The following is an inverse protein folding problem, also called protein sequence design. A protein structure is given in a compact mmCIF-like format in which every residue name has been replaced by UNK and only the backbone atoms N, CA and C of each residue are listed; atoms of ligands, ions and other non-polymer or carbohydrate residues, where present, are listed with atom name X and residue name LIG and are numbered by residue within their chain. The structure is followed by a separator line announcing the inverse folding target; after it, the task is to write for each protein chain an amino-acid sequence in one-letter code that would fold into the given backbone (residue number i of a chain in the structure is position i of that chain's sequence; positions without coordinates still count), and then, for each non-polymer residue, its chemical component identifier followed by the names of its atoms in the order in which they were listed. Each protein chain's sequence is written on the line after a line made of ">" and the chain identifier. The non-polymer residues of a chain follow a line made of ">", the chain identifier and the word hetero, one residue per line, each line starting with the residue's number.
data_IF_716416253364
#
_entry.id   IF_716416253364
#
_cell.length_a   1.000
_cell.length_b   1.000
_cell.length_c   1.000
_cell.angle_alpha   90.00
_cell.angle_beta   90.00
_cell.angle_gamma   90.00
#
_symmetry.space_group_name_H-M   'P 1'
#
loop_
_entity.id
_entity.type
_entity.pdbx_description
1 polymer ?
#
# COMPACT_ATOMS: atom_id res chain seq x y z
N UNK A 1 -12.43 -17.11 -18.26
CA UNK A 1 -11.30 -17.40 -18.35
C UNK A 1 -10.52 -18.14 -17.60
N UNK A 2 -9.51 -18.94 -17.98
CA UNK A 2 -8.49 -19.78 -16.81
C UNK A 2 -7.66 -18.55 -16.35
N UNK A 3 -6.87 -18.39 -15.21
CA UNK A 3 -5.83 -17.69 -14.57
C UNK A 3 -4.72 -18.48 -15.18
N UNK A 4 -4.08 -17.37 -15.97
CA UNK A 4 -3.22 -17.75 -16.63
C UNK A 4 -1.29 -17.16 -16.06
N UNK A 5 -1.67 -16.10 -15.61
CA UNK A 5 -0.62 -15.00 -14.39
C UNK A 5 -1.19 -14.84 -13.41
N UNK A 6 -0.27 -15.12 -12.30
CA UNK A 6 -0.59 -14.29 -10.85
C UNK A 6 0.33 -13.17 -10.93
N UNK A 7 0.12 -11.96 -10.54
CA UNK A 7 1.31 -11.02 -9.80
C UNK A 7 1.02 -10.34 -8.47
N UNK A 8 1.80 -10.59 -7.82
CA UNK A 8 1.50 -10.29 -6.36
C UNK A 8 2.15 -8.54 -5.97
N UNK A 9 1.57 -7.87 -5.58
CA UNK A 9 1.96 -6.49 -5.52
C UNK A 9 3.17 -6.70 -4.58
N UNK A 10 2.56 -7.39 -3.27
CA UNK A 10 3.19 -6.65 -2.00
C UNK A 10 2.71 -7.62 -0.82
N UNK A 11 3.58 -8.02 -0.12
CA UNK A 11 3.63 -9.46 1.34
C UNK A 11 2.96 -9.02 2.13
N UNK A 12 1.81 -8.36 2.28
CA UNK A 12 0.79 -8.40 2.81
C UNK A 12 -0.22 -9.29 2.63
N UNK A 13 -1.27 -9.83 4.09
CA UNK A 13 -1.35 -11.00 3.82
C UNK A 13 -3.02 -10.64 2.50
N UNK A 14 -3.86 -10.12 2.93
CA UNK A 14 -4.56 -9.12 2.16
C UNK A 14 -4.50 -9.42 0.50
N UNK A 15 -3.17 -9.29 0.08
CA UNK A 15 -3.14 -9.23 -1.16
C UNK A 15 -2.88 -10.68 -1.63
N UNK A 16 -2.22 -11.31 -0.80
CA UNK A 16 -1.31 -12.82 -1.44
C UNK A 16 -2.48 -13.96 -0.97
N UNK A 17 -2.75 -13.80 0.49
CA UNK A 17 -3.72 -14.88 1.16
C UNK A 17 -4.95 -15.25 0.48
N UNK A 18 -5.64 -15.00 -0.17
CA UNK A 18 -6.63 -15.70 -0.91
C UNK A 18 -6.38 -16.53 -2.34
N UNK A 19 -4.46 -16.72 -3.02
CA UNK A 19 -4.27 -17.51 -4.10
C UNK A 19 -4.91 -18.63 -4.12
N UNK A 20 -5.59 -19.76 -3.31
CA UNK A 20 -5.84 -20.64 -3.52
C UNK A 20 -7.38 -20.88 -3.41
N UNK A 21 -7.86 -20.03 -3.18
CA UNK A 21 -9.24 -19.67 -3.74
C UNK A 21 -9.38 -19.73 -5.35
N UNK A 22 -8.54 -18.86 -5.90
CA UNK A 22 -8.12 -18.32 -7.21
C UNK A 22 -7.55 -19.72 -7.90
N UNK A 23 -6.76 -20.41 -7.71
CA UNK A 23 -6.29 -21.44 -7.94
C UNK A 23 -5.88 -23.17 -7.03
N UNK A 24 -7.60 -23.25 -7.31
CA UNK A 24 -7.93 -24.63 -6.16
C UNK A 24 -7.23 -26.04 -6.94
N UNK A 25 -6.32 -26.26 -6.31
CA UNK A 25 -5.85 -27.69 -6.44
C UNK A 25 -5.07 -27.74 -7.94
N UNK A 26 -4.20 -26.63 -8.24
CA UNK A 26 -3.30 -25.90 -8.95
C UNK A 26 -1.63 -26.37 -8.74
N UNK A 27 -1.15 -27.30 -9.04
CA UNK A 27 0.45 -27.07 -9.07
C UNK A 27 0.77 -25.81 -9.43
N UNK A 28 1.26 -24.82 -8.23
CA UNK A 28 2.28 -23.98 -8.63
C UNK A 28 3.33 -23.78 -9.28
N UNK A 29 4.30 -24.66 -10.03
CA UNK A 29 4.80 -24.55 -11.03
C UNK A 29 3.88 -24.63 -12.48
N UNK A 30 2.35 -24.57 -12.37
CA UNK A 30 1.72 -24.86 -13.67
C UNK A 30 1.64 -23.01 -14.65
N UNK A 31 1.27 -21.84 -13.36
CA UNK A 31 1.41 -21.04 -14.55
C UNK A 31 2.35 -20.03 -13.62
N UNK A 32 2.92 -18.85 -14.56
CA UNK A 32 4.16 -17.98 -13.68
C UNK A 32 3.26 -17.29 -12.56
N UNK A 33 3.84 -16.97 -11.36
CA UNK A 33 3.72 -16.23 -10.52
C UNK A 33 4.73 -15.48 -10.16
N UNK A 34 4.67 -13.91 -10.33
CA UNK A 34 5.29 -12.89 -10.19
C UNK A 34 5.14 -11.99 -9.47
N UNK A 35 5.83 -11.61 -8.28
CA UNK A 35 6.45 -11.47 -7.08
C UNK A 35 7.32 -10.68 -6.69
N UNK A 36 7.26 -9.68 -5.44
CA UNK A 36 8.75 -9.65 -4.95
C UNK A 36 9.48 -10.34 -4.60
N UNK A 37 11.02 -10.09 -4.36
CA UNK A 37 12.09 -10.71 -3.99
C UNK A 37 11.87 -11.14 -2.11
N UNK A 38 12.65 -11.80 -2.10
CA UNK A 38 12.60 -12.07 -0.35
C UNK A 38 11.50 -12.49 0.02
N UNK A 39 10.92 -12.99 -0.55
CA UNK A 39 9.37 -13.78 -0.03
C UNK A 39 9.48 -14.56 1.19
N UNK A 40 10.48 -15.67 1.16
CA UNK A 40 10.44 -16.64 2.36
C UNK A 40 11.13 -15.96 3.58
N UNK A 41 11.87 -15.12 3.55
CA UNK A 41 12.70 -14.48 4.44
C UNK A 41 11.32 -13.27 5.01
N UNK A 42 10.57 -12.94 4.21
CA UNK A 42 9.41 -11.78 4.31
C UNK A 42 8.54 -12.81 5.07
N UNK A 43 7.98 -13.89 4.94
CA UNK A 43 7.23 -14.98 5.34
C UNK A 43 8.05 -15.10 6.54
N UNK A 44 8.98 -15.43 6.81
CA UNK A 44 9.40 -15.96 8.31
C UNK A 44 9.25 -14.65 9.11
N UNK A 45 9.84 -13.73 8.78
CA UNK A 45 9.34 -12.31 9.54
C UNK A 45 8.20 -12.21 10.56
N UNK A 46 7.15 -12.88 9.45
CA UNK A 46 5.85 -12.46 9.59
C UNK A 46 5.67 -13.40 11.23
N UNK A 47 6.34 -14.73 10.58
CA UNK A 47 6.04 -15.55 11.96
C UNK A 47 6.87 -14.76 13.27
N UNK A 48 7.84 -13.86 13.53
CA UNK A 48 8.39 -13.63 14.50
C UNK A 48 7.40 -13.40 15.91
N UNK A 49 8.22 -13.10 16.92
CA UNK A 49 7.53 -12.61 18.39
C UNK A 49 7.31 -11.34 18.04
N UNK A 50 8.29 -10.31 17.29
CA UNK A 50 7.85 -9.06 16.84
C UNK A 50 6.41 -8.88 15.89
N UNK A 51 6.05 -9.56 15.07
CA UNK A 51 5.24 -9.52 14.03
C UNK A 51 3.83 -9.70 14.79
N UNK A 52 3.99 -10.82 15.96
CA UNK A 52 3.06 -11.09 16.76
C UNK A 52 2.14 -9.61 17.40
N UNK A 53 3.09 -8.93 18.53
CA UNK A 53 3.00 -7.39 18.52
C UNK A 53 2.61 -6.89 17.10
N UNK A 54 2.64 -6.58 16.41
CA UNK A 54 2.85 -5.89 15.38
C UNK A 54 1.02 -6.16 15.01
N UNK A 55 0.79 -7.54 14.80
CA UNK A 55 -0.47 -8.05 14.26
C UNK A 55 -1.97 -7.66 15.23
N UNK A 56 -1.28 -7.64 16.41
CA UNK A 56 -2.07 -6.95 17.53
C UNK A 56 -2.37 -5.91 17.18
N UNK A 57 -1.38 -4.72 17.42
CA UNK A 57 -1.76 -3.57 16.87
C UNK A 57 -2.59 -3.19 15.78
N UNK A 58 -2.19 -4.20 14.75
CA UNK A 58 -3.00 -4.05 13.75
C UNK A 58 -4.87 -4.55 13.27
N UNK A 59 -4.97 -5.42 14.40
CA UNK A 59 -6.50 -5.69 14.55
C UNK A 59 -6.70 -4.71 15.75
N UNK A 60 -6.26 -4.17 16.19
CA UNK A 60 -6.81 -2.83 17.21
C UNK A 60 -6.93 -1.48 16.30
N UNK A 61 -6.40 -1.45 15.11
CA UNK A 61 -6.12 -0.52 14.75
C UNK A 61 -7.76 -0.52 12.89
N UNK A 62 -7.68 -1.98 13.01
CA UNK A 62 -8.19 -2.67 11.83
C UNK A 62 -9.96 -2.10 13.01
N UNK A 63 -9.84 -2.04 14.15
CA UNK A 63 -11.21 -2.28 14.64
C UNK A 63 -11.98 -3.77 14.93
N UNK A 64 -11.00 -4.84 14.39
CA UNK A 64 -11.53 -6.02 14.58
C UNK A 64 -12.10 -6.80 15.57
N UNK A 65 -11.84 -6.16 17.07
CA UNK A 65 -12.22 -6.43 18.30
C UNK A 65 -13.33 -5.60 18.48
N UNK A 66 -13.86 -4.87 17.69
CA UNK A 66 -15.34 -3.91 17.95
C UNK A 66 -16.38 -4.58 17.07
N UNK A 67 -17.54 -5.03 17.74
CA UNK A 67 -18.33 -5.02 16.99
C UNK A 67 -19.01 -4.47 15.71
N UNK A 68 -19.72 -4.93 14.60
CA UNK A 68 -20.07 -4.81 13.58
C UNK A 68 -21.16 -3.80 13.84
N UNK A 69 -21.60 -2.77 12.73
CA UNK A 69 -23.01 -2.12 13.31
C UNK A 69 -22.48 -0.46 13.14
N UNK A 70 -23.65 0.33 13.67
CA UNK A 70 -23.66 1.36 13.50
C UNK A 70 -23.15 2.21 15.15
N UNK A 71 -23.31 1.04 16.07
CA UNK A 71 -22.75 1.61 17.28
C UNK A 71 -21.48 1.08 17.45
N UNK A 72 -20.76 0.78 16.19
CA UNK A 72 -19.28 -0.29 16.11
C UNK A 72 -18.79 0.33 15.38
N UNK A 73 -17.87 -0.94 14.58
CA UNK A 73 -17.43 -0.35 13.22
C UNK A 73 -18.29 -1.05 12.00
N UNK A 74 -18.03 0.02 11.35
CA UNK A 74 -18.84 -0.02 9.81
C UNK A 74 -17.70 -0.26 8.36
N UNK A 75 -15.96 -0.57 8.98
CA UNK A 75 -14.98 -0.28 8.17
C UNK A 75 -13.69 0.48 9.04
N UNK A 76 -12.93 0.10 7.93
CA UNK A 76 -11.45 0.31 8.18
C UNK A 76 -10.73 1.85 8.19
N UNK A 77 -11.62 2.40 7.21
CA UNK A 77 -11.66 3.63 6.31
C UNK A 77 -10.71 3.54 4.71
N UNK A 78 -10.10 2.43 5.13
CA UNK A 78 -9.84 1.98 3.58
C UNK A 78 -10.90 0.97 2.52
N UNK A 79 -11.90 0.18 3.51
CA UNK A 79 -12.54 -0.66 3.43
C UNK A 79 -13.25 -1.49 4.17
N UNK A 80 -14.23 -2.25 3.99
CA UNK A 80 -14.59 -2.66 5.33
C UNK A 80 -13.62 -3.39 6.36
N UNK A 81 -14.30 -3.69 7.38
CA UNK A 81 -13.39 -4.47 8.35
C UNK A 81 -12.87 -5.89 7.66
N UNK A 82 -12.30 -5.99 7.79
CA UNK A 82 -11.97 -8.25 7.42
C UNK A 82 -12.42 -8.74 8.47
N UNK A 83 -13.24 -9.89 7.99
CA UNK A 83 -13.81 -11.33 8.94
C UNK A 83 -12.90 -11.92 9.10
N UNK A 84 -11.79 -12.40 9.79
CA UNK A 84 -10.96 -13.37 9.77
C UNK A 84 -11.28 -14.67 10.28
N UNK A 85 -12.02 -15.24 9.87
CA UNK A 85 -12.24 -16.55 10.74
C UNK A 85 -11.65 -17.82 10.36
N UNK A 86 -10.46 -17.87 9.52
CA UNK A 86 -9.00 -18.44 10.15
C UNK A 86 -8.01 -17.91 9.28
N UNK A 87 -6.31 -17.78 9.97
CA UNK A 87 -5.42 -17.82 9.06
C UNK A 87 -4.54 -18.66 8.50
N UNK A 88 -5.18 -19.75 8.43
CA UNK A 88 -4.74 -20.57 7.24
C UNK A 88 -4.45 -20.41 5.73
N UNK A 89 -3.57 -19.71 5.77
CA UNK A 89 -3.12 -19.51 4.50
C UNK A 89 -1.72 -20.07 3.88
N UNK A 90 -2.26 -20.76 3.23
CA UNK A 90 -1.04 -21.67 2.41
C UNK A 90 -0.83 -20.79 1.25
N UNK A 91 0.73 -20.26 1.10
CA UNK A 91 0.59 -19.52 0.01
C UNK A 91 1.76 -20.51 -1.07
N UNK A 92 1.64 -19.70 -2.32
CA UNK A 92 2.36 -20.39 -3.10
C UNK A 92 3.44 -18.86 -3.36
N UNK A 93 4.35 -19.58 -3.19
CA UNK A 93 5.65 -18.23 -3.61
C UNK A 93 5.91 -18.19 -4.66
N UNK A 94 6.27 -16.62 -4.92
CA UNK A 94 6.34 -16.49 -6.62
C UNK A 94 7.89 -17.43 -7.41
N UNK A 95 7.48 -17.92 -8.44
CA UNK A 95 8.11 -18.73 -9.40
C UNK A 95 9.05 -17.59 -10.14
N UNK A 96 8.77 -16.63 -10.24
CA UNK A 96 9.23 -15.10 -10.60
C UNK A 96 9.55 -14.04 -9.71
N UNK A 97 10.68 -14.06 -9.10
CA UNK A 97 10.77 -12.98 -8.88
C UNK A 97 11.66 -11.72 -9.21
N UNK A 98 11.01 -10.52 -9.06
CA UNK A 98 10.99 -9.17 -9.68
C UNK A 98 11.89 -8.42 -9.04
N UNK A 99 13.05 -8.06 -9.78
CA UNK A 99 13.69 -7.43 -8.59
C UNK A 99 14.15 -6.10 -9.27
N UNK A 100 13.66 -5.90 -10.49
CA UNK A 100 13.96 -4.60 -11.21
C UNK A 100 12.91 -4.75 -12.55
N UNK A 101 12.88 -4.52 -12.86
CA UNK A 101 12.31 -3.56 -14.24
C UNK A 101 12.10 -4.73 -14.81
N UNK A 102 11.05 -5.32 -15.28
CA UNK A 102 10.19 -6.80 -16.21
C UNK A 102 9.64 -6.18 -17.12
N UNK A 103 9.61 -6.45 -18.42
CA UNK A 103 8.43 -6.32 -19.27
C UNK A 103 8.31 -7.79 -20.15
N UNK A 104 6.73 -8.26 -19.87
CA UNK A 104 6.07 -9.33 -20.25
C UNK A 104 4.82 -8.97 -21.15
N UNK A 105 4.63 -10.00 -22.01
CA UNK A 105 3.37 -9.99 -22.62
C UNK A 105 2.75 -11.79 -22.36
N UNK A 106 1.42 -10.66 -21.57
CA UNK A 106 0.47 -12.05 -20.78
C UNK A 106 -0.78 -12.06 -21.42
N UNK A 107 -1.25 -13.10 -22.61
CA UNK A 107 -2.48 -13.12 -23.44
C UNK A 107 -2.35 -11.90 -24.66
N UNK A 108 -1.33 -11.60 -24.75
CA UNK A 108 -1.10 -10.52 -25.74
C UNK A 108 -1.60 -8.92 -25.60
N UNK A 109 -1.81 -8.83 -23.93
CA UNK A 109 -1.37 -7.43 -22.94
C UNK A 109 0.22 -6.99 -22.52
N UNK A 110 0.95 -5.85 -22.80
CA UNK A 110 1.93 -5.99 -22.68
C UNK A 110 2.05 -5.07 -21.58
N UNK A 111 3.14 -5.50 -20.43
CA UNK A 111 3.10 -5.11 -19.10
C UNK A 111 3.82 -4.84 -18.47
N UNK A 112 4.65 -3.81 -17.96
CA UNK A 112 5.62 -3.67 -17.27
C UNK A 112 5.40 -3.75 -15.37
N UNK A 113 5.84 -4.87 -14.84
CA UNK A 113 6.06 -5.09 -13.43
C UNK A 113 7.56 -4.50 -13.42
N UNK A 114 6.98 -3.38 -12.04
CA UNK A 114 8.30 -2.63 -11.54
C UNK A 114 8.52 -2.59 -9.83
N UNK A 115 9.74 -2.54 -9.11
CA UNK A 115 9.70 -2.20 -8.05
C UNK A 115 9.01 -0.63 -7.63
N UNK A 116 8.87 -0.58 -6.63
CA UNK A 116 7.80 0.90 -6.62
C UNK A 116 7.84 0.54 -4.76
N UNK A 117 8.45 1.27 -4.24
CA UNK A 117 8.49 1.49 -2.52
C UNK A 117 6.82 2.19 -1.96
N UNK A 118 6.08 1.39 -1.13
CA UNK A 118 5.17 1.79 -0.71
C UNK A 118 4.95 1.66 0.78
N UNK A 119 3.30 0.97 1.11
CA UNK A 119 3.40 0.33 2.33
C UNK A 119 4.61 -0.88 2.87
N UNK A 120 4.96 -0.73 2.52
CA UNK A 120 6.40 -2.08 2.34
C UNK A 120 7.55 -1.70 1.29
N UNK A 121 8.69 -1.99 1.61
CA UNK A 121 10.13 -2.08 0.66
C UNK A 121 10.09 -3.08 -0.75
N UNK A 122 9.39 -3.92 -0.49
CA UNK A 122 9.32 -4.73 -1.29
C UNK A 122 7.82 -4.63 -2.33
N UNK A 123 7.55 -3.91 -2.59
CA UNK A 123 6.25 -3.48 -3.18
C UNK A 123 6.43 -3.12 -5.12
N UNK A 124 5.57 -3.86 -5.58
CA UNK A 124 5.41 -3.92 -7.16
C UNK A 124 4.28 -3.02 -7.69
N UNK A 125 4.76 -2.38 -8.95
CA UNK A 125 3.85 -1.91 -9.51
C UNK A 125 3.62 -2.58 -10.74
N UNK A 126 2.22 -2.79 -11.23
CA UNK A 126 1.66 -3.48 -12.73
C UNK A 126 1.45 -2.45 -13.62
N UNK A 127 2.12 -1.65 -14.70
CA UNK A 127 2.00 -0.57 -15.62
C UNK A 127 1.42 -1.76 -16.74
N UNK A 128 0.38 -0.83 -17.65
CA UNK A 128 -0.25 -0.84 -19.21
C UNK A 128 -0.07 0.06 -19.70
N UNK A 129 1.34 0.03 -20.44
CA UNK A 129 1.36 1.42 -21.19
C UNK A 129 0.71 1.87 -22.29
N UNK A 130 0.39 0.71 -22.92
CA UNK A 130 -0.80 1.17 -24.04
C UNK A 130 -1.77 1.70 -23.29
N UNK A 131 -2.05 0.90 -22.63
CA UNK A 131 -3.96 1.34 -22.14
C UNK A 131 -3.44 2.68 -20.84
N UNK A 132 -2.51 3.02 -20.76
CA UNK A 132 -2.13 4.00 -19.41
C UNK A 132 -2.45 3.66 -18.26
N UNK A 133 -2.82 2.51 -17.63
CA UNK A 133 -3.24 2.01 -16.96
C UNK A 133 -2.30 1.56 -15.48
N UNK A 134 -2.15 2.07 -14.06
CA UNK A 134 -1.69 1.47 -13.29
C UNK A 134 -2.02 1.14 -12.27
N UNK A 135 -1.85 0.08 -11.87
CA UNK A 135 -2.33 -1.65 -10.74
C UNK A 135 -1.25 -0.58 -9.67
N UNK A 136 -1.44 -0.16 -8.90
CA UNK A 136 -0.54 0.46 -7.72
C UNK A 136 -0.11 -0.12 -6.34
N UNK A 137 -1.03 -1.43 -6.52
CA UNK A 137 -1.16 -1.88 -5.02
C UNK A 137 -1.73 -1.18 -4.04
N UNK A 138 -0.68 -0.98 -2.55
CA UNK A 138 -1.05 -0.58 -1.25
C UNK A 138 0.19 1.02 -1.55
N UNK A 139 0.78 1.08 -2.86
CA UNK A 139 0.72 2.52 -2.88
C UNK A 139 0.42 3.94 -3.15
N UNK A 140 0.46 4.88 -2.75
CA UNK A 140 -0.05 5.86 -2.36
C UNK A 140 -0.60 6.29 -4.10
N UNK A 141 -1.61 6.24 -4.56
CA UNK A 141 -2.80 6.87 -3.58
C UNK A 141 -4.23 6.39 -3.35
N UNK A 142 -4.21 6.07 -1.82
CA UNK A 142 -5.21 5.14 -1.31
C UNK A 142 -6.54 5.98 -0.96
N UNK A 143 -6.48 7.38 -1.31
CA UNK A 143 -7.80 8.13 -0.79
C UNK A 143 -8.22 8.82 0.15
N UNK A 144 -6.99 8.27 1.36
CA UNK A 144 -6.94 8.80 2.58
C UNK A 144 -5.56 9.29 2.76
N UNK A 145 -5.52 9.86 3.70
CA UNK A 145 -4.36 10.46 4.21
C UNK A 145 -3.02 9.33 4.01
N UNK A 146 -1.54 9.67 3.47
CA UNK A 146 -0.33 9.13 3.29
C UNK A 146 -0.05 8.23 4.57
N UNK A 147 -0.36 7.16 4.38
CA UNK A 147 0.24 5.65 5.17
C UNK A 147 2.21 5.85 5.35
N UNK A 148 2.68 7.10 5.95
CA UNK A 148 4.20 7.35 6.09
C UNK A 148 4.56 6.50 7.31
N UNK A 149 3.48 6.15 8.06
CA UNK A 149 4.01 5.38 9.68
C UNK A 149 2.56 4.82 9.88
N UNK A 150 2.94 3.42 10.47
CA UNK A 150 1.51 3.04 10.93
C UNK A 150 1.81 2.83 12.52
N UNK A 151 0.27 2.86 13.24
CA UNK A 151 -0.06 2.18 14.72
C UNK A 151 0.64 1.68 14.86
N UNK A 152 0.75 0.31 13.74
CA UNK A 152 1.81 -0.80 13.82
C UNK A 152 2.71 -0.94 13.97
N UNK A 153 3.44 -0.10 13.56
CA UNK A 153 5.13 0.39 13.69
C UNK A 153 5.86 -1.15 12.85
N UNK A 154 5.00 -0.99 11.49
CA UNK A 154 5.71 -1.68 10.81
C UNK A 154 7.33 -1.09 10.01
N UNK A 155 8.41 -1.77 10.19
CA UNK A 155 9.29 -1.38 9.81
C UNK A 155 9.65 -1.68 8.26
N UNK A 156 9.97 -0.26 7.69
CA UNK A 156 10.89 -0.59 6.16
C UNK A 156 10.26 0.54 5.29
N UNK A 157 8.99 1.62 5.92
CA UNK A 157 8.38 2.52 5.12
C UNK A 157 9.46 3.84 5.40
N UNK A 158 9.97 3.90 4.34
CA UNK A 158 10.97 5.52 3.99
C UNK A 158 9.77 6.05 3.20
N UNK A 159 9.65 7.20 4.04
CA UNK A 159 8.83 8.50 3.12
C UNK A 159 9.35 8.98 1.77
N UNK A 160 10.75 9.20 1.66
CA UNK A 160 11.59 9.63 0.47
C UNK A 160 11.48 9.09 -0.23
N UNK A 161 11.44 7.53 -0.30
CA UNK A 161 10.89 6.44 -1.20
C UNK A 161 9.79 6.27 -1.79
N UNK A 162 8.72 6.43 -0.83
CA UNK A 162 7.48 6.82 -0.92
C UNK A 162 7.11 7.85 -2.15
N UNK A 163 7.68 8.62 -1.45
CA UNK A 163 7.35 9.71 -2.36
C UNK A 163 8.06 9.67 -3.96
N UNK A 164 9.10 9.19 -3.89
CA UNK A 164 10.02 9.57 -5.39
C UNK A 164 8.66 7.93 -5.97
N UNK A 165 8.11 7.27 -5.54
CA UNK A 165 6.92 6.42 -6.12
C UNK A 165 5.92 7.33 -6.80
N UNK A 166 5.56 8.31 -5.34
CA UNK A 166 4.57 8.80 -5.45
C UNK A 166 4.92 9.96 -7.28
N UNK A 167 6.48 10.36 -7.46
CA UNK A 167 6.79 11.19 -8.23
C UNK A 167 6.64 10.45 -10.09
N UNK A 168 6.98 9.20 -10.02
CA UNK A 168 7.43 8.13 -10.74
C UNK A 168 5.85 8.16 -11.11
N UNK A 169 4.35 8.04 -10.43
CA UNK A 169 3.53 8.44 -10.71
C UNK A 169 3.18 9.33 -11.58
N UNK A 170 3.31 10.44 -11.07
CA UNK A 170 2.92 11.98 -12.13
C UNK A 170 3.76 11.97 -13.42
N UNK A 171 4.98 10.85 -13.06
CA UNK A 171 6.00 11.09 -14.99
C UNK A 171 5.53 9.73 -15.38
N UNK A 172 4.48 8.75 -14.86
CA UNK A 172 4.00 7.69 -15.98
C UNK A 172 2.68 8.68 -16.96
N UNK A 173 2.51 9.49 -16.52
CA UNK A 173 0.79 10.51 -16.58
C UNK A 173 -0.13 9.01 -16.73
N UNK A 174 -0.63 8.31 -15.99
CA UNK A 174 -2.13 7.77 -16.00
C UNK A 174 -3.26 8.08 -16.28
N UNK A 175 -3.80 7.62 -17.14
CA UNK A 175 -5.00 7.64 -17.23
C UNK A 175 -6.27 7.11 -16.09
N UNK A 176 -6.01 6.31 -15.57
CA UNK A 176 -6.02 5.57 -14.15
C UNK A 176 -5.57 4.77 -13.83
N UNK A 177 -5.64 4.68 -11.99
CA UNK A 177 -5.37 4.05 -11.06
C UNK A 177 -6.16 3.24 -10.20
N UNK A 178 -5.52 1.73 -10.48
CA UNK A 178 -6.30 0.77 -9.91
C UNK A 178 -5.88 0.44 -8.39
N UNK A 179 -6.09 0.96 -7.17
CA UNK A 179 -5.49 0.37 -6.12
C UNK A 179 -5.77 -0.08 -5.25
N UNK A 180 -4.86 -1.12 -4.71
CA UNK A 180 -5.07 -2.44 -3.72
C UNK A 180 -6.57 -1.91 -3.06
N UNK A 181 -6.64 -1.16 -2.87
CA UNK A 181 -7.83 -0.36 -1.41
C UNK A 181 -8.31 0.30 -2.24
N UNK A 182 -9.71 1.30 -1.69
CA UNK A 182 -10.35 2.27 -1.89
C UNK A 182 -10.66 2.10 -3.90
N UNK A 183 -11.31 3.21 -3.98
CA UNK A 183 -11.78 3.37 -5.73
C UNK A 183 -10.87 3.33 -6.41
N UNK A 184 -11.43 2.79 -7.93
CA UNK A 184 -10.60 3.07 -8.99
C UNK A 184 -10.30 4.47 -9.16
N UNK A 185 -9.54 5.76 -9.64
CA UNK A 185 -9.36 6.98 -10.11
C UNK A 185 -8.98 6.78 -11.46
N UNK A 186 -10.05 7.67 -12.35
CA UNK A 186 -9.72 7.11 -13.55
C UNK A 186 -10.28 8.52 -14.24
N UNK A 187 -9.50 9.96 -13.97
CA UNK A 187 -9.68 11.11 -14.07
C UNK A 187 -8.36 11.69 -13.94
N UNK A 188 -7.74 11.56 -15.42
CA UNK A 188 -6.37 11.99 -15.44
C UNK A 188 -5.76 13.39 -14.50
N UNK A 189 -6.14 14.62 -14.14
CA UNK A 189 -6.57 15.62 -13.90
C UNK A 189 -6.84 14.86 -12.52
N UNK A 190 -7.65 14.76 -11.73
CA UNK A 190 -7.70 14.37 -10.46
C UNK A 190 -6.43 13.44 -10.19
N UNK A 191 -5.98 12.52 -11.00
CA UNK A 191 -5.12 11.57 -10.46
C UNK A 191 -3.60 13.06 -10.08
N UNK A 192 -3.57 13.53 -11.21
CA UNK A 192 -2.24 14.28 -11.35
C UNK A 192 -2.49 14.95 -10.12
N UNK A 193 -3.39 15.72 -9.63
CA UNK A 193 -3.96 16.72 -8.32
C UNK A 193 -3.79 15.76 -7.40
N UNK A 194 -3.91 14.77 -6.93
CA UNK A 194 -4.00 14.00 -5.37
C UNK A 194 -2.73 13.80 -5.60
N UNK A 195 -1.86 13.16 -6.90
CA UNK A 195 -0.62 12.98 -6.65
C UNK A 195 0.43 13.86 -6.20
N UNK A 196 0.18 15.29 -6.70
CA UNK A 196 0.65 16.25 -6.37
C UNK A 196 0.92 16.74 -5.14
N UNK A 197 -0.39 16.59 -4.63
CA UNK A 197 -0.67 16.92 -2.81
C UNK A 197 -0.04 16.02 -2.51
N UNK A 198 -0.49 14.62 -2.81
CA UNK A 198 0.24 13.39 -1.69
C UNK A 198 1.94 13.75 -1.57
N UNK A 199 2.34 14.04 -2.92
CA UNK A 199 4.02 14.13 -2.67
C UNK A 199 4.17 15.55 -1.43
N UNK A 200 3.27 16.52 -2.16
CA UNK A 200 3.48 17.76 -1.03
C UNK A 200 3.47 17.67 0.51
N UNK A 201 1.87 16.65 0.32
CA UNK A 201 1.99 16.75 1.84
C UNK A 201 2.67 15.57 2.72
N UNK A 202 3.71 14.29 2.15
CA UNK A 202 4.96 13.80 2.89
C UNK A 202 6.16 14.75 2.84
N UNK A 203 6.31 15.39 1.80
CA UNK A 203 7.36 16.38 1.91
C UNK A 203 7.49 17.43 3.01
N UNK A 204 5.73 18.03 3.10
CA UNK A 204 5.50 18.81 4.08
C UNK A 204 5.93 18.66 5.47
N UNK A 205 5.76 16.72 6.05
CA UNK A 205 5.72 16.54 6.93
C UNK A 205 7.32 16.39 7.63
N UNK A 206 7.86 15.69 6.69
CA UNK A 206 9.62 15.62 6.39
C UNK A 206 10.03 16.96 6.77
N UNK A 207 10.18 18.07 6.03
CA UNK A 207 10.32 19.19 6.41
C UNK A 207 9.55 19.74 7.69
N UNK A 208 8.99 19.61 7.94
CA UNK A 208 8.49 19.93 9.71
C UNK A 208 8.94 19.30 10.89
N UNK A 209 9.17 18.16 10.55
CA UNK A 209 10.27 17.24 11.32
C UNK A 209 11.67 17.72 11.61
N UNK A 210 12.05 18.19 10.68
CA UNK A 210 13.29 18.76 10.42
C UNK A 210 13.37 19.94 11.22
N UNK A 211 12.64 20.41 10.62
CA UNK A 211 12.65 22.09 11.24
C UNK A 211 12.24 22.04 13.04
N UNK A 212 12.00 20.97 13.38
CA UNK A 212 11.49 21.07 14.93
C UNK A 212 12.90 20.10 15.61
N UNK A 213 12.92 19.22 14.67
CA UNK A 213 14.48 18.73 15.07
C UNK A 213 15.70 19.51 15.31
N UNK A 214 15.96 20.14 14.31
CA UNK A 214 16.95 21.46 14.21
C UNK A 214 16.72 22.71 15.04
N UNK A 215 15.29 22.86 15.39
CA UNK A 215 14.99 23.90 16.48
C UNK A 215 15.55 23.48 17.84
N UNK A 216 15.70 22.06 18.17
CA UNK A 216 15.68 21.61 19.78
C UNK A 216 14.66 21.56 20.16
N UNK A 217 13.27 21.56 19.51
CA UNK A 217 12.14 21.61 20.17
C UNK A 217 11.70 19.72 19.98
N UNK A 218 10.73 19.69 20.93
CA UNK A 218 10.47 18.40 21.76
C UNK A 218 8.99 17.67 20.14
N UNK A 219 8.89 16.28 20.39
CA UNK A 219 7.90 15.34 19.52
C UNK A 219 6.88 16.47 20.41
N UNK A 220 6.32 16.17 21.53
CA UNK A 220 4.92 17.26 21.97
C UNK A 220 4.93 18.31 21.58
N UNK A 221 5.88 19.48 21.09
CA UNK A 221 6.11 20.67 20.55
C UNK A 221 5.33 20.43 19.10
N UNK A 222 5.56 19.31 18.64
CA UNK A 222 5.43 18.93 16.98
C UNK A 222 3.96 18.71 17.36
N UNK A 223 3.51 17.67 17.62
CA UNK A 223 2.49 17.31 18.00
C UNK A 223 1.21 18.27 18.42
N UNK A 224 1.83 18.95 19.24
CA UNK A 224 0.74 20.56 19.52
C UNK A 224 0.77 21.38 19.16
N UNK A 225 1.44 22.25 18.26
CA UNK A 225 1.50 22.90 17.09
C UNK A 225 1.56 22.78 15.80
N UNK A 226 1.69 21.62 15.26
CA UNK A 226 1.85 21.44 13.60
C UNK A 226 0.29 21.41 13.55
N UNK A 227 0.03 22.35 12.33
CA UNK A 227 -1.09 22.30 11.53
C UNK A 227 -1.01 22.04 9.91
N UNK A 228 -1.90 21.43 10.08
CA UNK A 228 -1.84 20.99 7.95
C UNK A 228 -2.07 22.15 6.81
N UNK A 229 -1.56 22.63 5.98
CA UNK A 229 -1.99 23.51 5.50
C UNK A 229 -3.06 23.40 4.78
N UNK A 230 -4.53 24.11 4.55
CA UNK A 230 -5.75 24.00 4.09
C UNK A 230 -5.91 22.72 3.27
N UNK A 231 -5.13 23.23 2.15
CA UNK A 231 -5.00 22.30 1.06
C UNK A 231 -4.93 20.97 1.19
N UNK A 232 -4.30 20.42 2.04
CA UNK A 232 -4.23 19.32 2.44
C UNK A 232 -5.18 19.13 3.87
N UNK A 233 -5.28 19.59 4.66
CA UNK A 233 -6.11 19.38 5.69
C UNK A 233 -8.27 18.90 5.19
N UNK A 234 -8.05 19.88 4.30
CA UNK A 234 -9.43 19.98 3.44
C UNK A 234 -9.68 19.09 2.75
N UNK A 235 -8.83 18.05 2.08
CA UNK A 235 -8.78 17.84 0.43
C UNK A 235 -9.45 16.36 0.86
N UNK A 236 -10.66 16.35 0.45
CA UNK A 236 -11.56 14.90 1.18
C UNK A 236 -11.21 13.83 0.49
N UNK A 237 -10.02 13.56 -0.45
CA UNK A 237 -8.86 12.38 -0.08
C UNK A 237 -7.80 11.96 0.28
N UNK A 238 -7.69 13.46 1.24
CA UNK A 238 -6.38 13.40 2.65
C UNK A 238 -6.95 12.81 3.87
N UNK A 239 -8.35 12.83 3.95
CA UNK A 239 -8.66 12.65 5.78
C UNK A 239 -7.64 11.33 5.86
N UNK A 240 -8.16 11.66 7.37
CA UNK A 240 -7.19 11.01 8.37
C UNK A 240 -8.28 9.29 8.55
N UNK A 241 -8.86 8.81 8.03
CA UNK A 241 -9.58 8.01 7.86
C UNK A 241 -8.65 6.58 8.45
N UNK A 242 -7.91 6.39 7.95
CA UNK A 242 -6.81 5.18 7.96
C UNK A 242 -5.28 5.82 8.59
N UNK A 243 -4.96 6.69 8.25
CA UNK A 243 -3.69 6.92 9.00
C UNK A 243 -3.88 8.47 9.45
N UNK A 244 -2.81 9.08 9.98
CA UNK A 244 -2.73 10.12 10.55
C UNK A 244 -1.64 10.74 10.80
N UNK A 245 -1.33 12.05 10.71
CA UNK A 245 0.38 12.74 10.50
C UNK A 245 0.98 12.56 11.92
N UNK A 246 -0.14 12.38 12.79
CA UNK A 246 0.27 12.44 14.38
C UNK A 246 0.87 11.21 14.73
N UNK A 247 1.02 9.71 13.88
CA UNK A 247 1.53 8.41 14.24
C UNK A 247 2.98 8.99 13.54
#
# INVERSE_FOLDING_TARGET
>A
KPVIAVIYTHLHMDHYGGIQAILPGTNPGSIPIYGPADWEDTIAMGQSVTHKATLRRAFMQMGIPIPEGLEGTVGNGIGPSPRLESFDTLTYPPTIEVTEKLSVTIDGVDLEIFPAEGDVPEHLWVWLPEERVLFSGDSPPHGVFPAVETARFEMGRDPNKMMASVQKTIDLDPIAIVPGHSSIISNPREIRELMTLTRDTIQFLIDQVDRFYLSNRSVDDLLNTLNLPPAIADHPKLQPYYHRWEW
#
